data_IF_477358541069
#
_entry.id   IF_477358541069
#
_cell.length_a   1.000
_cell.length_b   1.000
_cell.length_c   1.000
_cell.angle_alpha   90.00
_cell.angle_beta   90.00
_cell.angle_gamma   90.00
#
_symmetry.space_group_name_H-M   'P 1'
#
loop_
_entity.id
_entity.type
_entity.pdbx_description
1 polymer ?
#
# COMPACT_ATOMS: atom_id res chain seq x y z
N UNK A 1 -32.79 20.15 -19.82
CA UNK A 1 -32.07 18.85 -19.92
C UNK A 1 -31.33 19.52 -20.76
N UNK A 2 -29.48 19.44 -19.95
CA UNK A 2 -28.27 19.60 -20.52
C UNK A 2 -27.45 19.72 -19.53
N UNK A 3 -26.95 18.46 -18.72
CA UNK A 3 -25.80 18.67 -18.18
C UNK A 3 -25.45 17.02 -17.86
N UNK A 4 -25.44 16.19 -18.25
CA UNK A 4 -25.19 14.81 -18.70
C UNK A 4 -23.60 14.59 -19.50
N UNK A 5 -23.36 15.27 -20.36
CA UNK A 5 -22.26 14.86 -21.08
C UNK A 5 -21.24 15.47 -20.54
N UNK A 6 -20.99 16.46 -20.01
CA UNK A 6 -19.70 16.63 -19.48
C UNK A 6 -18.46 15.99 -18.72
N UNK A 7 -19.55 14.96 -17.50
CA UNK A 7 -18.93 14.24 -17.14
C UNK A 7 -18.64 12.75 -17.28
N UNK A 8 -18.95 12.59 -18.79
CA UNK A 8 -18.46 10.59 -19.35
C UNK A 8 -16.94 11.15 -19.89
N UNK A 9 -17.12 12.39 -20.45
CA UNK A 9 -15.74 12.61 -21.06
C UNK A 9 -14.45 13.22 -20.12
N UNK A 10 -14.41 13.06 -19.23
CA UNK A 10 -13.39 13.52 -18.06
C UNK A 10 -12.52 12.53 -18.01
N UNK A 11 -11.01 12.38 -18.24
CA UNK A 11 -10.32 11.22 -18.02
C UNK A 11 -10.46 10.89 -16.65
N UNK A 12 -10.15 9.41 -15.88
CA UNK A 12 -10.84 8.31 -14.77
C UNK A 12 -9.08 9.90 -13.75
N UNK A 13 -8.12 10.33 -13.74
CA UNK A 13 -7.24 10.63 -12.86
C UNK A 13 -7.96 11.74 -12.78
N UNK A 14 -8.70 12.65 -13.68
CA UNK A 14 -9.26 13.67 -13.06
C UNK A 14 -10.63 13.80 -11.92
N UNK A 15 -11.47 12.96 -12.34
CA UNK A 15 -12.47 12.15 -11.73
C UNK A 15 -11.66 11.57 -10.10
N UNK A 16 -10.90 11.24 -10.14
CA UNK A 16 -9.94 10.73 -8.60
C UNK A 16 -10.16 11.83 -8.23
N UNK A 17 -9.04 13.10 -8.71
CA UNK A 17 -8.81 14.28 -8.15
C UNK A 17 -10.22 15.40 -7.75
N UNK A 18 -11.13 15.24 -8.39
CA UNK A 18 -12.40 16.02 -8.24
C UNK A 18 -13.26 15.56 -6.75
N UNK A 19 -12.97 13.81 -6.81
CA UNK A 19 -13.56 12.92 -6.13
C UNK A 19 -13.00 13.53 -4.60
N UNK A 20 -11.25 13.60 -4.61
CA UNK A 20 -10.93 13.62 -3.38
C UNK A 20 -10.95 15.29 -2.66
N UNK A 21 -10.72 16.12 -3.72
CA UNK A 21 -11.37 17.60 -3.91
C UNK A 21 -12.91 17.61 -2.79
N UNK A 22 -13.76 17.40 -3.62
CA UNK A 22 -14.92 17.42 -2.85
C UNK A 22 -15.02 16.68 -1.06
N UNK A 23 -14.28 15.77 -1.58
CA UNK A 23 -13.99 14.36 -0.08
C UNK A 23 -13.41 15.31 1.22
N UNK A 24 -12.67 16.05 0.45
CA UNK A 24 -11.65 17.31 1.61
C UNK A 24 -12.93 18.44 2.63
N UNK A 25 -14.06 19.17 1.51
CA UNK A 25 -14.89 20.04 1.38
C UNK A 25 -15.53 19.07 2.25
N UNK A 26 -16.45 17.84 1.71
CA UNK A 26 -17.10 17.58 2.61
C UNK A 26 -16.62 17.17 4.18
N UNK A 27 -15.61 16.59 4.35
CA UNK A 27 -15.09 16.63 5.74
C UNK A 27 -14.37 17.53 6.53
N UNK A 28 -14.66 19.05 5.65
CA UNK A 28 -14.24 20.06 6.90
C UNK A 28 -16.23 20.50 6.97
N UNK A 29 -16.81 20.72 6.04
CA UNK A 29 -18.06 20.71 6.12
C UNK A 29 -18.85 19.89 7.48
N UNK A 30 -18.41 18.77 7.76
CA UNK A 30 -18.76 18.06 8.62
C UNK A 30 -18.34 18.07 10.23
N UNK A 31 -16.89 18.46 10.03
CA UNK A 31 -16.03 19.14 11.05
C UNK A 31 -16.66 20.33 12.05
N UNK A 32 -16.97 20.94 11.31
CA UNK A 32 -17.52 22.57 11.20
C UNK A 32 -19.08 22.34 12.51
N UNK A 33 -19.65 21.68 12.20
CA UNK A 33 -20.94 20.88 12.51
C UNK A 33 -20.79 20.65 14.09
N UNK A 34 -21.74 21.10 15.47
CA UNK A 34 -21.53 20.68 16.34
C UNK A 34 -22.11 19.62 16.94
N UNK A 35 -21.05 19.05 17.98
CA UNK A 35 -20.95 17.54 18.11
C UNK A 35 -22.52 17.15 18.68
N UNK A 36 -22.85 15.70 18.23
CA UNK A 36 -24.20 15.51 18.31
C UNK A 36 -24.18 13.79 17.89
N UNK A 37 -25.31 13.16 18.82
CA UNK A 37 -25.07 11.64 17.76
C UNK A 37 -25.11 11.66 16.54
N UNK A 38 -26.07 12.41 15.42
CA UNK A 38 -26.30 12.35 14.25
C UNK A 38 -24.86 12.54 13.72
N UNK A 39 -24.18 13.05 13.73
CA UNK A 39 -22.87 13.69 13.15
C UNK A 39 -21.82 12.82 13.64
N UNK A 40 -21.84 11.96 15.00
CA UNK A 40 -20.67 10.94 15.06
C UNK A 40 -20.85 9.68 15.16
N UNK A 41 -22.33 9.27 14.95
CA UNK A 41 -22.84 7.79 15.53
C UNK A 41 -23.38 7.62 13.79
N UNK A 42 -24.18 8.43 13.36
CA UNK A 42 -24.72 8.41 11.42
C UNK A 42 -23.54 8.46 10.25
N UNK A 43 -22.90 9.82 10.34
CA UNK A 43 -22.53 10.20 9.29
C UNK A 43 -20.69 9.59 9.45
N UNK A 44 -20.34 9.78 10.77
CA UNK A 44 -18.65 9.59 10.73
C UNK A 44 -18.19 8.33 10.62
N UNK A 45 -19.42 7.32 11.84
CA UNK A 45 -19.02 6.22 12.61
C UNK A 45 -19.59 5.30 11.65
N UNK A 46 -21.20 5.62 10.71
CA UNK A 46 -22.00 5.24 10.12
C UNK A 46 -21.60 4.95 8.55
N UNK A 47 -21.76 6.18 7.77
CA UNK A 47 -21.57 6.18 6.61
C UNK A 47 -20.37 6.18 6.06
N UNK A 48 -19.48 6.72 6.62
CA UNK A 48 -18.34 7.43 6.17
C UNK A 48 -16.74 6.48 6.27
N UNK A 49 -17.40 5.86 7.85
CA UNK A 49 -16.93 4.99 8.25
C UNK A 49 -16.94 3.32 6.81
N UNK A 50 -18.31 2.88 6.78
CA UNK A 50 -18.66 1.74 6.08
C UNK A 50 -18.19 1.80 4.70
N UNK A 51 -18.12 3.27 3.68
CA UNK A 51 -18.24 3.32 2.50
C UNK A 51 -16.25 3.40 2.56
N UNK A 52 -15.77 3.76 3.58
CA UNK A 52 -13.74 3.84 3.87
C UNK A 52 -13.85 2.29 3.84
N UNK A 53 -14.39 1.26 4.76
CA UNK A 53 -13.87 -0.05 5.45
C UNK A 53 -14.28 -0.76 4.14
N UNK A 54 -15.41 -0.33 3.23
CA UNK A 54 -15.70 -1.43 2.33
C UNK A 54 -14.64 -1.11 1.07
N UNK A 55 -14.06 -0.16 0.63
CA UNK A 55 -13.16 0.44 -0.44
C UNK A 55 -12.17 -0.19 -0.05
N UNK A 56 -11.41 0.03 1.37
CA UNK A 56 -10.26 -0.54 1.98
C UNK A 56 -10.34 -2.29 1.85
N UNK A 57 -11.35 -2.63 1.98
CA UNK A 57 -11.40 -4.21 1.85
C UNK A 57 -11.78 -4.45 0.54
N UNK A 58 -12.12 -4.01 -0.44
CA UNK A 58 -12.19 -4.00 -1.95
C UNK A 58 -10.55 -3.99 -2.23
N UNK A 59 -10.07 -3.15 -2.24
CA UNK A 59 -8.67 -3.34 -2.50
C UNK A 59 -8.06 -4.34 -2.36
N UNK A 60 -8.03 -4.61 -0.71
CA UNK A 60 -6.81 -5.53 -0.40
C UNK A 60 -7.45 -6.82 -0.76
N UNK A 61 -8.42 -6.82 -0.70
CA UNK A 61 -9.39 -8.21 -1.95
C UNK A 61 -8.42 -8.65 -2.81
N UNK A 62 -8.34 -7.35 -4.04
CA UNK A 62 -7.64 -7.54 -5.32
C UNK A 62 -6.23 -7.62 -5.01
N UNK A 63 -5.63 -6.89 -3.92
CA UNK A 63 -4.38 -6.34 -3.62
C UNK A 63 -3.14 -8.15 -3.82
N UNK A 64 -3.75 -8.52 -2.65
CA UNK A 64 -3.17 -10.02 -1.89
C UNK A 64 -3.27 -10.27 -3.44
N UNK A 65 -3.82 -11.22 -3.78
CA UNK A 65 -4.08 -12.74 -4.80
C UNK A 65 -3.37 -11.88 -5.75
N UNK A 66 -3.78 -10.57 -6.39
CA UNK A 66 -2.55 -10.07 -7.30
C UNK A 66 -1.21 -10.02 -7.40
N UNK A 67 -0.67 -9.26 -6.17
CA UNK A 67 0.53 -9.31 -5.82
C UNK A 67 1.35 -10.90 -5.81
N UNK A 68 0.83 -11.93 -4.93
CA UNK A 68 1.15 -13.28 -5.20
C UNK A 68 1.44 -13.87 -6.65
N UNK A 69 0.37 -13.80 -7.45
CA UNK A 69 0.05 -14.07 -8.62
C UNK A 69 1.32 -13.38 -9.48
N UNK A 70 1.44 -12.12 -9.92
CA UNK A 70 2.33 -11.28 -10.57
C UNK A 70 3.35 -11.60 -10.25
N UNK A 71 3.89 -11.73 -8.86
CA UNK A 71 5.45 -11.85 -8.43
C UNK A 71 6.06 -13.27 -8.59
N UNK A 72 4.98 -14.63 -8.51
CA UNK A 72 4.99 -15.92 -8.76
C UNK A 72 5.38 -16.25 -10.38
N UNK A 73 5.02 -15.16 -11.42
CA UNK A 73 5.02 -15.72 -13.28
C UNK A 73 6.45 -14.31 -13.24
N UNK A 74 6.50 -12.94 -12.73
CA UNK A 74 7.51 -12.61 -12.81
C UNK A 74 8.91 -13.24 -12.34
N UNK A 75 8.81 -13.69 -11.21
CA UNK A 75 9.83 -14.21 -11.15
C UNK A 75 10.00 -15.68 -11.32
N UNK A 76 9.20 -16.53 -11.67
CA UNK A 76 9.21 -17.67 -13.01
C UNK A 76 9.79 -17.39 -14.06
N UNK A 77 9.43 -16.55 -14.65
CA UNK A 77 9.56 -15.99 -15.81
C UNK A 77 11.21 -15.98 -16.50
N UNK A 78 11.29 -15.34 -15.38
CA UNK A 78 13.15 -14.91 -15.69
C UNK A 78 14.36 -15.44 -15.45
N UNK A 79 13.46 -16.79 -15.31
CA UNK A 79 14.39 -18.45 -15.70
C UNK A 79 15.97 -18.54 -14.79
N UNK A 80 16.44 -16.89 -14.30
CA UNK A 80 17.94 -17.15 -13.50
C UNK A 80 17.84 -16.25 -12.10
N UNK A 81 18.19 -17.41 -11.40
CA UNK A 81 18.37 -16.61 -9.75
C UNK A 81 18.97 -15.69 -9.96
N UNK A 82 20.50 -15.67 -10.33
CA UNK A 82 21.05 -14.49 -10.33
C UNK A 82 20.83 -13.13 -10.96
N UNK A 83 19.76 -13.34 -11.85
CA UNK A 83 19.57 -11.79 -12.47
C UNK A 83 18.00 -11.36 -11.43
N UNK A 84 17.38 -12.32 -11.01
CA UNK A 84 16.36 -11.96 -9.88
C UNK A 84 17.25 -11.38 -8.96
N UNK A 85 18.60 -12.11 -8.60
CA UNK A 85 19.26 -11.22 -6.93
C UNK A 85 19.81 -9.74 -8.06
N UNK A 86 20.55 -9.92 -8.97
CA UNK A 86 20.98 -8.77 -9.43
C UNK A 86 19.96 -7.40 -9.46
N UNK A 87 18.75 -7.58 -9.79
CA UNK A 87 17.87 -6.81 -9.94
C UNK A 87 17.50 -6.40 -8.98
N UNK A 88 16.76 -7.42 -7.46
CA UNK A 88 16.53 -6.99 -6.26
C UNK A 88 17.43 -6.03 -5.99
N UNK A 89 18.77 -6.39 -5.84
CA UNK A 89 19.82 -5.73 -5.10
C UNK A 89 20.26 -4.18 -5.90
N UNK A 90 19.79 -4.06 -7.30
CA UNK A 90 20.17 -2.59 -7.59
C UNK A 90 19.02 -1.96 -7.33
N UNK A 91 17.04 -2.61 -7.16
CA UNK A 91 16.51 -2.11 -6.57
C UNK A 91 16.44 -1.65 -5.03
N UNK A 92 17.02 -2.33 -4.32
CA UNK A 92 17.28 -2.02 -3.02
C UNK A 92 18.52 -0.63 -2.80
N UNK A 93 19.36 -0.41 -3.65
CA UNK A 93 20.32 0.35 -3.37
C UNK A 93 19.55 1.34 -3.78
N UNK A 94 18.66 1.73 -5.20
CA UNK A 94 17.78 2.35 -5.78
C UNK A 94 16.88 3.17 -5.04
N UNK A 95 16.35 2.30 -3.86
CA UNK A 95 15.38 2.79 -3.08
C UNK A 95 16.33 3.65 -1.71
N UNK A 96 17.08 3.00 -0.95
CA UNK A 96 17.47 3.26 -0.15
C UNK A 96 18.40 4.84 -0.46
N UNK A 97 19.24 4.68 -1.85
CA UNK A 97 19.81 6.10 -1.96
C UNK A 97 18.66 6.83 -2.19
N UNK A 98 17.18 6.96 -3.24
CA UNK A 98 16.22 8.14 -3.25
C UNK A 98 15.86 8.40 -1.79
N UNK A 99 15.50 7.03 -0.98
CA UNK A 99 15.29 7.57 0.47
C UNK A 99 15.88 8.09 0.93
N UNK A 100 17.34 8.07 1.11
CA UNK A 100 18.47 9.50 1.61
C UNK A 100 18.08 10.29 1.36
N UNK A 101 18.11 10.46 0.01
CA UNK A 101 17.85 12.25 -0.99
C UNK A 101 17.12 12.69 -0.31
N UNK A 102 15.35 11.85 -0.24
CA UNK A 102 14.71 12.26 0.29
C UNK A 102 14.18 12.88 1.76
N UNK A 103 14.56 12.50 2.63
CA UNK A 103 15.07 12.45 3.85
C UNK A 103 16.05 13.62 4.07
N UNK A 104 17.09 13.70 3.64
CA UNK A 104 17.79 14.99 3.13
C UNK A 104 17.03 16.42 3.00
N UNK A 105 16.45 16.14 2.18
CA UNK A 105 15.86 17.73 1.52
C UNK A 105 14.31 18.09 2.41
N UNK A 106 13.62 16.40 3.15
CA UNK A 106 12.60 16.84 4.16
C UNK A 106 13.22 17.18 4.95
N UNK A 107 14.67 16.73 6.11
CA UNK A 107 15.30 17.72 7.14
C UNK A 107 15.40 18.97 6.85
N UNK A 108 16.09 19.36 5.37
CA UNK A 108 16.84 20.96 5.08
C UNK A 108 15.52 21.07 5.04
N UNK A 109 14.52 21.37 4.56
CA UNK A 109 13.17 21.95 4.23
C UNK A 109 12.16 22.27 5.52
N UNK A 110 12.50 21.04 6.24
CA UNK A 110 11.75 21.38 7.73
C UNK A 110 12.33 22.08 8.43
N UNK A 111 13.89 22.46 8.53
CA UNK A 111 14.78 23.10 9.25
C UNK A 111 14.49 24.56 8.90
N UNK A 112 14.86 24.76 7.34
CA UNK A 112 14.49 26.20 6.93
C UNK A 112 13.48 26.67 7.02
N UNK A 113 12.22 26.35 6.87
CA UNK A 113 11.01 26.60 7.22
C UNK A 113 10.50 26.78 8.21
N UNK A 114 10.46 25.95 9.80
CA UNK A 114 10.14 25.76 10.78
C UNK A 114 8.88 25.57 11.18
N UNK A 115 8.07 24.95 10.12
CA UNK A 115 6.77 24.33 10.43
C UNK A 115 6.37 23.93 11.88
N UNK A 116 6.03 25.34 12.60
CA UNK A 116 5.60 24.88 14.07
C UNK A 116 5.85 26.08 15.13
N UNK A 117 6.70 27.10 14.19
CA UNK A 117 7.04 28.13 15.28
C UNK A 117 5.77 29.49 15.14
N UNK A 118 5.13 29.61 16.46
CA UNK A 118 3.71 30.39 16.95
C UNK A 118 2.58 28.82 16.82
N UNK A 119 2.44 27.77 17.33
CA UNK A 119 1.31 26.78 17.82
C UNK A 119 1.51 27.13 19.47
N UNK A 120 0.32 27.20 20.15
CA UNK A 120 0.02 26.58 20.79
C UNK A 120 0.04 25.42 21.21
N UNK A 121 1.67 25.05 22.10
CA UNK A 121 1.86 23.80 22.17
C UNK A 121 0.94 23.64 23.54
N UNK A 122 -0.03 24.25 24.37
CA UNK A 122 -0.95 24.05 25.78
C UNK A 122 -2.15 23.68 24.73
N UNK A 123 -2.67 24.36 23.82
CA UNK A 123 -3.96 23.77 23.10
C UNK A 123 -4.02 22.28 22.47
N UNK A 124 -2.54 21.60 22.18
CA UNK A 124 -2.89 20.51 21.62
C UNK A 124 -2.76 18.99 22.15
N UNK A 125 -3.54 18.74 22.27
CA UNK A 125 -3.91 16.93 22.69
C UNK A 125 -2.68 16.52 22.60
N UNK A 126 -1.61 16.51 24.39
CA UNK A 126 -0.45 15.67 23.75
C UNK A 126 -0.53 14.01 24.34
N UNK A 127 -0.92 13.99 22.55
CA UNK A 127 -0.57 12.82 22.15
C UNK A 127 0.32 11.70 22.58
N UNK A 128 0.72 11.57 23.67
CA UNK A 128 2.40 10.34 24.29
C UNK A 128 2.08 9.66 23.12
N UNK A 129 3.28 10.09 22.07
CA UNK A 129 3.84 9.16 21.21
C UNK A 129 4.75 7.82 21.77
N UNK A 130 4.00 6.82 22.01
CA UNK A 130 4.50 5.46 22.26
C UNK A 130 5.66 5.05 21.18
N UNK A 131 7.27 6.04 21.02
CA UNK A 131 8.27 5.95 20.36
C UNK A 131 8.04 4.20 20.43
N UNK A 132 7.82 3.95 19.21
CA UNK A 132 7.63 2.25 18.72
C UNK A 132 9.02 1.53 18.71
N UNK A 133 9.19 0.50 20.01
CA UNK A 133 10.27 -0.35 20.59
C UNK A 133 11.30 -0.58 19.41
N UNK A 134 12.86 -0.20 19.41
CA UNK A 134 13.83 -0.56 18.50
C UNK A 134 13.47 -2.24 17.78
N UNK A 135 12.36 -2.28 16.62
CA UNK A 135 12.80 -3.69 16.16
C UNK A 135 14.07 -3.82 15.95
N UNK A 136 14.78 -4.91 16.29
CA UNK A 136 16.01 -5.41 15.93
C UNK A 136 16.08 -5.77 14.30
N UNK A 137 17.36 -5.49 13.64
CA UNK A 137 17.08 -5.43 11.57
C UNK A 137 17.54 -7.09 11.98
N UNK A 138 17.59 -7.82 12.94
CA UNK A 138 17.90 -9.35 12.88
C UNK A 138 16.56 -9.74 13.26
N UNK A 139 15.74 -9.08 13.88
CA UNK A 139 13.98 -10.03 13.90
C UNK A 139 13.63 -9.63 12.83
N UNK A 140 13.90 -8.53 11.82
CA UNK A 140 13.26 -8.00 10.21
C UNK A 140 13.76 -8.85 9.60
N UNK A 141 14.53 -9.55 9.32
CA UNK A 141 15.10 -10.44 8.26
C UNK A 141 14.70 -11.92 8.62
N UNK A 142 14.45 -12.37 10.10
CA UNK A 142 13.99 -13.67 10.09
C UNK A 142 12.49 -13.47 9.96
N UNK A 143 11.66 -12.39 10.34
CA UNK A 143 10.10 -12.37 10.18
C UNK A 143 9.62 -12.01 9.17
N UNK A 144 10.57 -11.43 7.90
CA UNK A 144 10.49 -11.52 6.56
C UNK A 144 10.05 -12.86 6.03
N UNK A 145 10.56 -14.06 6.46
CA UNK A 145 10.40 -15.91 6.18
C UNK A 145 8.59 -16.19 6.92
N UNK A 146 7.89 -16.31 6.11
CA UNK A 146 6.50 -16.47 7.06
C UNK A 146 6.55 -18.31 7.43
N UNK A 147 5.52 -18.14 8.84
CA UNK A 147 6.52 -19.74 9.17
C UNK A 147 4.69 -20.57 8.42
N UNK A 148 3.80 -19.36 8.25
CA UNK A 148 2.75 -20.35 7.16
C UNK A 148 2.25 -19.20 6.27
N UNK A 149 2.66 -19.57 5.29
CA UNK A 149 2.48 -18.60 4.06
C UNK A 149 0.69 -18.11 3.85
N UNK A 150 -0.10 -19.39 4.00
CA UNK A 150 -1.30 -19.16 3.95
C UNK A 150 -2.03 -18.17 4.82
N UNK A 151 -1.39 -18.16 6.10
CA UNK A 151 -1.63 -17.33 7.32
C UNK A 151 -1.30 -15.76 6.88
N UNK A 152 0.15 -15.88 6.19
CA UNK A 152 0.86 -14.25 6.08
C UNK A 152 -0.22 -13.90 4.71
N UNK A 153 -0.56 -14.30 3.87
CA UNK A 153 -1.92 -13.92 2.94
C UNK A 153 -3.18 -13.99 3.45
N UNK A 154 -3.57 -14.46 4.69
CA UNK A 154 -5.09 -13.82 4.97
C UNK A 154 -4.77 -12.54 5.85
N UNK A 155 -3.69 -12.46 6.79
CA UNK A 155 -3.06 -11.38 7.65
C UNK A 155 -3.03 -10.41 6.69
N UNK A 156 -2.24 -10.55 5.25
CA UNK A 156 -2.18 -9.13 4.39
C UNK A 156 -0.65 -9.09 4.93
N UNK A 157 0.20 -9.76 5.58
CA UNK A 157 1.88 -9.85 5.56
C UNK A 157 2.68 -9.58 4.37
N UNK A 158 2.34 -8.07 4.14
CA UNK A 158 3.10 -8.16 2.13
C UNK A 158 4.72 -8.70 2.58
N UNK A 159 5.19 -8.16 3.29
CA UNK A 159 6.34 -8.72 3.08
C UNK A 159 6.68 -9.99 3.15
N UNK A 160 6.33 -10.85 3.57
CA UNK A 160 5.93 -12.46 3.79
C UNK A 160 5.71 -12.87 2.81
N UNK A 161 4.11 -12.18 2.28
CA UNK A 161 3.33 -12.60 0.88
C UNK A 161 4.94 -12.25 -0.33
N UNK A 162 5.31 -11.32 -0.62
CA UNK A 162 6.82 -11.27 -1.43
C UNK A 162 7.57 -12.49 -1.43
N UNK A 163 7.70 -12.74 -0.39
CA UNK A 163 9.29 -13.23 0.30
C UNK A 163 9.16 -14.57 -0.66
N UNK A 164 7.67 -15.25 -0.05
CA UNK A 164 7.29 -16.49 -0.77
C UNK A 164 7.00 -16.68 -1.90
N UNK A 165 6.09 -15.82 -2.25
CA UNK A 165 6.03 -15.48 -4.01
C UNK A 165 7.38 -15.84 -4.83
N UNK A 166 8.00 -14.89 -4.08
CA UNK A 166 9.73 -14.92 -5.04
C UNK A 166 10.42 -16.44 -4.92
N UNK A 167 9.84 -16.99 -3.63
CA UNK A 167 10.82 -18.34 -3.65
C UNK A 167 9.73 -19.31 -4.32
N UNK A 168 8.66 -19.18 -4.06
CA UNK A 168 7.51 -20.12 -5.56
C UNK A 168 8.05 -19.96 -6.69
N UNK A 169 8.01 -18.60 -7.06
CA UNK A 169 8.62 -18.05 -8.79
C UNK A 169 9.92 -19.27 -9.02
N UNK A 170 11.12 -18.94 -8.00
CA UNK A 170 12.16 -19.79 -8.75
C UNK A 170 11.92 -20.48 -8.26
N UNK A 171 11.24 -21.56 -7.63
CA UNK A 171 11.29 -22.81 -7.29
C UNK A 171 10.71 -23.63 -8.67
N UNK A 172 9.51 -22.73 -8.94
CA UNK A 172 8.70 -23.05 -10.07
C UNK A 172 9.41 -23.05 -11.59
N UNK A 173 10.76 -21.97 -11.72
CA UNK A 173 11.54 -21.76 -12.50
C UNK A 173 12.22 -22.81 -13.27
N UNK A 174 12.49 -23.57 -11.33
CA UNK A 174 14.02 -24.66 -11.53
C UNK A 174 13.50 -26.02 -11.85
N UNK A 175 11.98 -26.20 -11.80
CA UNK A 175 11.27 -27.34 -12.22
C UNK A 175 11.37 -27.56 -14.03
N UNK A 176 11.29 -26.31 -14.58
CA UNK A 176 11.71 -26.92 -16.25
C UNK A 176 9.97 -27.41 -16.50
N UNK A 177 10.29 -27.82 -17.69
CA UNK A 177 8.88 -28.64 -18.07
C UNK A 177 7.77 -29.20 -17.22
N UNK A 178 8.19 -30.17 -15.89
CA UNK A 178 7.45 -30.45 -14.95
C UNK A 178 6.84 -29.15 -14.91
N UNK A 179 7.63 -28.01 -14.18
CA UNK A 179 6.39 -26.47 -13.66
C UNK A 179 5.39 -26.01 -14.89
N UNK A 180 5.47 -26.32 -16.37
CA UNK A 180 5.14 -25.99 -17.48
C UNK A 180 3.54 -25.50 -16.79
N UNK A 181 2.25 -26.12 -16.44
CA UNK A 181 1.45 -26.49 -16.30
C UNK A 181 1.00 -25.67 -15.45
N UNK A 182 1.52 -25.79 -13.87
CA UNK A 182 1.37 -24.38 -13.23
C UNK A 182 2.06 -22.86 -13.63
N UNK A 183 3.01 -22.99 -14.23
CA UNK A 183 3.48 -21.33 -14.51
C UNK A 183 2.00 -21.37 -15.91
N UNK A 184 1.77 -21.73 -16.75
CA UNK A 184 0.63 -21.11 -17.39
C UNK A 184 -0.70 -20.77 -17.30
N UNK A 185 -0.81 -21.59 -15.52
CA UNK A 185 -1.66 -21.35 -14.81
C UNK A 185 -1.64 -20.42 -13.88
N UNK A 186 -0.60 -19.50 -13.54
CA UNK A 186 -0.25 -18.05 -12.64
C UNK A 186 -0.31 -17.51 -13.75
N UNK A 187 0.19 -17.63 -14.87
CA UNK A 187 -0.07 -16.15 -16.33
C UNK A 187 -1.37 -16.11 -16.72
N UNK A 188 -1.83 -17.36 -16.93
CA UNK A 188 -3.91 -17.05 -17.27
C UNK A 188 -4.21 -16.47 -15.38
N UNK A 189 -4.33 -16.64 -14.94
CA UNK A 189 -4.37 -15.93 -13.35
C UNK A 189 -4.23 -14.16 -13.46
N UNK A 190 -2.23 -14.23 -13.64
CA UNK A 190 -2.21 -13.10 -14.17
C UNK A 190 -3.14 -11.83 -14.97
N UNK A 191 -3.40 -12.93 -16.17
CA UNK A 191 -4.47 -11.86 -17.49
C UNK A 191 -5.54 -11.98 -16.88
N UNK A 192 -6.50 -11.82 -15.78
CA UNK A 192 -7.59 -11.69 -15.35
C UNK A 192 -7.21 -10.47 -14.81
N UNK A 193 -5.97 -9.99 -14.64
CA UNK A 193 -6.27 -8.15 -13.56
C UNK A 193 -5.59 -7.16 -14.97
#
# INVERSE_FOLDING_TARGET
MENKRSWKNLGLSVKVLIALAVGIIVGIIVYTLPGGTFKDTILINGLFQFVGQVFLRAIMMLVVPLVFVSLVTGAASMGDVKKLGRVGLKTIVFYLSTTAIAIIIALVLGSVFKPGIGLDMGAIEVVEVTVGSKVPLVQILYEMVPRNPIQAMAEGNMLQIIVFALLSGIGLSMLGEKGKYLLTFFENLNELN
#
